data_IF_237938903131
#
_entry.id   IF_237938903131
#
_cell.length_a   1.000
_cell.length_b   1.000
_cell.length_c   1.000
_cell.angle_alpha   90.00
_cell.angle_beta   90.00
_cell.angle_gamma   90.00
#
_symmetry.space_group_name_H-M   'P 1'
#
loop_
_entity.id
_entity.type
_entity.pdbx_description
1 polymer ?
#
# COMPACT_ATOMS: atom_id res chain seq x y z
N UNK A 1 -6.17 -17.23 -20.96
CA UNK A 1 -6.56 -16.04 -20.64
C UNK A 1 -5.58 -15.09 -19.57
N UNK A 2 -6.09 -14.30 -19.53
CA UNK A 2 -4.84 -13.16 -19.29
C UNK A 2 -4.85 -13.45 -17.96
N UNK A 3 -4.04 -13.66 -16.88
CA UNK A 3 -3.71 -13.92 -15.45
C UNK A 3 -4.51 -12.38 -14.57
N UNK A 4 -5.37 -12.03 -14.68
CA UNK A 4 -6.19 -10.72 -14.18
C UNK A 4 -6.17 -10.85 -12.50
N UNK A 5 -5.04 -9.38 -12.07
CA UNK A 5 -5.46 -9.37 -10.63
C UNK A 5 -5.96 -7.93 -10.03
N UNK A 6 -6.68 -7.47 -9.48
CA UNK A 6 -6.90 -6.61 -9.31
C UNK A 6 -6.45 -6.46 -7.54
N UNK A 7 -5.34 -5.12 -7.26
CA UNK A 7 -4.80 -4.73 -6.15
C UNK A 7 -4.95 -3.35 -5.45
N UNK A 8 -5.98 -3.44 -4.59
CA UNK A 8 -6.49 -2.31 -3.64
C UNK A 8 -5.23 -2.44 -2.44
N UNK A 9 -4.95 -0.88 -2.32
CA UNK A 9 -3.77 -0.44 -1.82
C UNK A 9 -3.95 0.54 -0.96
N UNK A 10 -3.22 0.87 -0.30
CA UNK A 10 -3.26 1.84 0.49
C UNK A 10 -2.16 2.59 1.39
N UNK A 11 -1.65 3.34 1.17
CA UNK A 11 -0.31 3.97 1.69
C UNK A 11 -0.35 4.58 3.34
N UNK A 12 -0.10 3.79 4.33
CA UNK A 12 -0.76 3.79 5.99
C UNK A 12 -1.11 2.93 6.38
N UNK A 13 -1.37 1.46 5.57
CA UNK A 13 -1.21 0.27 6.47
C UNK A 13 0.26 -0.24 6.73
N UNK A 14 0.39 -0.60 7.96
CA UNK A 14 2.04 -1.05 8.31
C UNK A 14 1.94 -2.98 7.56
N UNK A 15 1.17 -3.30 7.69
CA UNK A 15 1.29 -4.83 6.52
C UNK A 15 1.29 -4.86 5.16
N UNK A 16 1.36 -3.36 4.57
CA UNK A 16 1.37 -3.02 3.47
C UNK A 16 2.97 -3.12 2.90
N UNK A 17 3.86 -3.00 3.97
CA UNK A 17 5.30 -3.00 3.96
C UNK A 17 5.77 -4.45 3.57
N UNK A 18 4.85 -5.33 3.89
CA UNK A 18 5.74 -6.81 3.14
C UNK A 18 4.95 -6.89 1.76
N UNK A 19 3.91 -6.46 1.75
CA UNK A 19 3.46 -6.55 0.08
C UNK A 19 4.51 -5.49 -1.03
N UNK A 20 4.60 -4.07 -0.43
CA UNK A 20 5.50 -3.62 -1.37
C UNK A 20 6.41 -3.95 -1.97
N UNK A 21 7.31 -4.81 -0.61
CA UNK A 21 8.45 -5.54 -1.07
C UNK A 21 8.76 -6.74 -1.84
N UNK A 22 7.42 -7.02 -2.17
CA UNK A 22 6.87 -7.99 -3.01
C UNK A 22 6.55 -8.24 -4.34
N UNK A 23 5.30 -7.49 -4.25
CA UNK A 23 4.06 -7.41 -5.48
C UNK A 23 4.70 -7.59 -6.47
N UNK A 24 5.51 -6.34 -6.66
CA UNK A 24 6.27 -6.62 -8.56
C UNK A 24 6.90 -7.68 -8.81
N UNK A 25 7.52 -8.13 -8.17
CA UNK A 25 8.47 -9.81 -8.09
C UNK A 25 7.49 -10.66 -8.45
N UNK A 26 6.24 -11.12 -7.78
CA UNK A 26 5.68 -11.97 -7.54
C UNK A 26 4.57 -11.89 -8.50
N UNK A 27 4.33 -10.51 -9.08
CA UNK A 27 3.34 -10.45 -10.64
C UNK A 27 4.00 -10.69 -11.50
N UNK A 28 4.98 -10.50 -11.86
CA UNK A 28 6.03 -11.00 -13.07
C UNK A 28 6.41 -12.29 -12.89
N UNK A 29 6.65 -12.68 -12.02
CA UNK A 29 7.54 -14.50 -12.02
C UNK A 29 6.12 -15.11 -12.42
N UNK A 30 4.81 -14.89 -11.97
CA UNK A 30 3.27 -15.35 -12.30
C UNK A 30 2.82 -14.89 -13.54
N UNK A 31 3.19 -13.86 -14.68
CA UNK A 31 2.63 -14.03 -15.35
C UNK A 31 1.69 -13.11 -15.48
N UNK A 32 1.37 -12.30 -14.38
CA UNK A 32 0.17 -11.14 -14.09
C UNK A 32 -0.34 -10.19 -14.41
N UNK A 33 -1.21 -9.95 -15.39
CA UNK A 33 -1.69 -8.69 -15.21
C UNK A 33 -2.33 -7.78 -14.50
N UNK A 34 -1.74 -6.90 -13.58
CA UNK A 34 -1.90 -6.17 -12.60
C UNK A 34 -2.51 -5.03 -12.81
N UNK A 35 -3.84 -4.73 -12.22
CA UNK A 35 -5.00 -3.80 -11.66
C UNK A 35 -4.27 -3.18 -10.55
N UNK A 36 -4.54 -1.52 -10.48
CA UNK A 36 -3.89 -1.07 -9.32
C UNK A 36 -4.97 -0.31 -9.07
N UNK A 37 -5.85 0.04 -7.73
CA UNK A 37 -6.84 0.88 -7.37
C UNK A 37 -5.98 1.17 -6.02
N UNK A 38 -5.65 2.48 -5.94
CA UNK A 38 -5.35 3.39 -4.63
C UNK A 38 -6.69 3.79 -4.04
N UNK A 39 -6.77 3.94 -2.54
CA UNK A 39 -7.94 3.70 -1.68
C UNK A 39 -7.63 4.20 -0.45
N UNK A 40 -8.54 4.84 0.37
CA UNK A 40 -8.54 5.59 1.38
C UNK A 40 -8.92 4.64 2.57
N UNK A 41 -7.83 3.59 3.00
CA UNK A 41 -8.09 2.52 4.11
C UNK A 41 -8.96 3.37 5.31
N UNK A 42 -8.42 4.71 5.63
CA UNK A 42 -8.55 5.22 6.66
C UNK A 42 -10.43 5.57 6.63
N UNK A 43 -10.85 6.04 5.03
CA UNK A 43 -12.27 5.95 4.92
C UNK A 43 -13.23 5.24 5.27
N UNK A 44 -12.58 3.65 4.70
CA UNK A 44 -13.08 2.73 4.84
C UNK A 44 -12.88 1.98 6.48
N UNK A 45 -11.82 2.06 7.07
CA UNK A 45 -12.04 1.74 8.56
C UNK A 45 -13.09 3.07 9.37
N UNK A 46 -13.19 4.24 9.13
CA UNK A 46 -14.09 5.25 9.52
C UNK A 46 -15.68 4.85 9.49
N UNK A 47 -16.06 4.23 8.34
CA UNK A 47 -17.42 3.76 8.03
C UNK A 47 -17.49 2.70 8.91
N UNK A 48 -16.79 1.42 9.26
CA UNK A 48 -16.57 0.46 10.18
C UNK A 48 -16.74 0.90 11.27
N UNK A 49 -16.52 1.93 11.98
CA UNK A 49 -15.94 2.07 13.18
C UNK A 49 -15.09 1.44 13.90
N UNK A 50 -13.94 1.25 12.98
CA UNK A 50 -12.72 0.49 12.94
C UNK A 50 -11.69 0.78 13.03
N UNK A 51 -10.42 1.16 14.17
CA UNK A 51 -9.21 1.35 14.45
C UNK A 51 -8.47 0.07 14.76
N UNK A 52 -7.75 -0.80 13.93
CA UNK A 52 -7.21 -1.50 14.38
C UNK A 52 -5.56 -2.00 15.09
N UNK A 53 -5.26 -0.64 15.05
CA UNK A 53 -3.90 -0.57 15.88
C UNK A 53 -4.18 1.14 16.43
N UNK A 54 -4.99 1.53 17.31
CA UNK A 54 -4.62 2.49 17.99
C UNK A 54 -3.58 2.74 19.10
N UNK A 55 -3.36 3.73 19.56
CA UNK A 55 -2.01 3.67 20.41
C UNK A 55 -2.27 2.99 22.09
N UNK A 56 -3.34 3.53 21.96
CA UNK A 56 -3.78 2.85 23.62
C UNK A 56 -3.65 1.45 23.63
N UNK A 57 -3.83 0.39 22.40
CA UNK A 57 -3.92 -0.76 22.49
C UNK A 57 -2.45 -1.34 22.24
N UNK A 58 -1.24 -1.26 23.10
CA UNK A 58 -0.19 -0.71 22.93
C UNK A 58 0.19 -2.58 23.06
N UNK A 59 0.07 -3.28 23.53
CA UNK A 59 0.27 -4.81 23.32
C UNK A 59 -0.08 -5.47 21.76
N UNK A 60 -0.93 -5.20 21.49
CA UNK A 60 -1.51 -5.10 19.84
C UNK A 60 -0.45 -4.34 18.99
N UNK A 61 0.08 -3.35 19.24
CA UNK A 61 0.66 -2.55 18.29
C UNK A 61 2.16 -3.07 18.19
N UNK A 62 2.84 -3.45 19.63
CA UNK A 62 3.77 -4.27 19.78
C UNK A 62 3.95 -5.55 19.19
N UNK A 63 2.68 -5.98 19.02
CA UNK A 63 2.85 -7.55 18.31
C UNK A 63 3.13 -7.23 17.34
N UNK A 64 2.31 -6.59 16.64
CA UNK A 64 2.13 -5.71 14.92
C UNK A 64 3.81 -5.87 14.60
N UNK A 65 4.66 -5.23 15.47
CA UNK A 65 5.87 -4.43 14.61
C UNK A 65 6.45 -5.78 14.84
N UNK A 66 6.51 -6.63 16.03
CA UNK A 66 7.54 -7.86 15.75
C UNK A 66 6.70 -8.66 14.84
N UNK A 67 5.37 -9.09 14.07
CA UNK A 67 4.78 -9.49 13.11
C UNK A 67 5.58 -9.23 11.80
N UNK A 68 5.17 -8.05 11.59
CA UNK A 68 6.19 -7.23 10.53
C UNK A 68 7.72 -7.71 10.06
N UNK A 69 8.48 -8.08 11.65
CA UNK A 69 9.95 -8.34 11.42
C UNK A 69 10.22 -9.85 11.06
N UNK A 70 9.41 -10.65 11.80
CA UNK A 70 9.25 -11.98 11.57
C UNK A 70 8.49 -12.13 10.14
N UNK A 71 8.24 -11.75 9.71
CA UNK A 71 7.24 -11.96 8.13
C UNK A 71 8.23 -11.55 7.33
N UNK A 72 9.19 -10.44 7.71
CA UNK A 72 9.81 -9.92 6.44
C UNK A 72 10.89 -10.91 6.41
N UNK A 73 11.69 -11.32 7.60
CA UNK A 73 12.55 -12.18 7.96
C UNK A 73 12.41 -13.74 7.06
N UNK A 74 11.11 -14.34 6.68
CA UNK A 74 10.81 -15.20 6.14
C UNK A 74 10.35 -15.11 4.83
N UNK A 75 10.24 -13.93 4.68
CA UNK A 75 9.74 -13.88 2.81
C UNK A 75 11.39 -13.32 2.25
N UNK A 76 12.30 -13.39 2.76
CA UNK A 76 14.05 -12.72 2.63
C UNK A 76 13.84 -11.66 1.98
N UNK A 77 12.65 -10.53 2.39
CA UNK A 77 13.22 -9.10 2.21
C UNK A 77 13.44 -8.69 3.49
N UNK A 78 13.98 -6.86 2.68
CA UNK A 78 14.32 -6.21 3.95
C UNK A 78 13.48 -5.71 5.45
N UNK A 79 14.43 -6.39 6.24
CA UNK A 79 13.96 -6.06 8.05
C UNK A 79 13.86 -5.03 8.46
N UNK A 80 12.62 -4.57 8.79
CA UNK A 80 12.48 -3.12 8.97
C UNK A 80 12.69 -2.40 10.53
N UNK A 81 13.48 -1.24 10.38
CA UNK A 81 13.60 -0.63 11.95
C UNK A 81 12.15 -0.33 12.61
N UNK A 82 11.84 -1.08 13.32
CA UNK A 82 10.93 -0.96 14.20
C UNK A 82 10.92 -0.53 15.44
N UNK A 83 10.35 0.30 16.20
CA UNK A 83 8.27 0.81 15.14
C UNK A 83 8.87 2.08 14.07
N UNK A 84 8.31 1.89 13.24
CA UNK A 84 8.30 2.95 12.08
C UNK A 84 7.45 4.19 12.66
N UNK A 85 7.82 5.65 12.22
CA UNK A 85 6.67 6.59 12.12
C UNK A 85 5.28 6.16 12.10
N UNK A 86 4.04 6.01 13.16
CA UNK A 86 3.03 5.59 13.14
C UNK A 86 2.19 6.25 14.15
N UNK A 87 1.15 6.72 13.73
CA UNK A 87 0.67 6.60 12.98
C UNK A 87 0.60 8.02 12.09
N UNK A 88 0.49 8.02 10.80
CA UNK A 88 0.83 8.93 9.51
C UNK A 88 0.51 10.20 10.00
N UNK A 89 0.94 10.95 9.50
CA UNK A 89 0.34 12.50 10.08
C UNK A 89 -0.04 13.09 8.48
N UNK A 90 0.84 12.76 7.40
CA UNK A 90 0.41 12.97 5.79
C UNK A 90 -0.27 11.89 5.30
N UNK A 91 -1.44 11.65 6.25
CA UNK A 91 -2.01 9.91 5.65
C UNK A 91 -2.36 10.18 3.79
N UNK A 92 -3.43 10.99 3.54
CA UNK A 92 -3.65 11.47 2.16
C UNK A 92 -2.73 11.61 1.15
N UNK A 93 -1.57 12.64 1.68
CA UNK A 93 -0.79 12.63 0.51
C UNK A 93 -0.26 11.85 -0.46
N UNK A 94 0.51 10.64 0.35
CA UNK A 94 1.15 9.82 -0.11
C UNK A 94 0.03 9.21 -0.98
N UNK A 95 -0.75 8.94 -1.16
CA UNK A 95 -1.99 8.03 -1.91
C UNK A 95 -2.78 8.92 -2.82
N UNK A 96 -2.94 10.08 -2.88
CA UNK A 96 -2.72 11.06 -4.01
C UNK A 96 -1.96 11.31 -4.75
N UNK A 97 -0.84 11.46 -4.31
CA UNK A 97 0.05 10.84 -5.06
C UNK A 97 0.37 9.27 -5.84
N UNK A 98 -0.02 8.53 -5.19
CA UNK A 98 0.20 7.58 -5.53
C UNK A 98 -0.99 7.33 -6.49
N UNK A 99 -1.71 7.77 -6.74
CA UNK A 99 -3.06 7.55 -7.85
C UNK A 99 -2.42 8.58 -9.15
N UNK A 100 -1.72 9.55 -9.53
CA UNK A 100 -0.68 10.20 -10.37
C UNK A 100 0.33 9.31 -10.83
N UNK A 101 1.30 8.37 -10.27
CA UNK A 101 2.12 7.36 -10.08
C UNK A 101 1.35 6.55 -10.36
N UNK A 102 0.17 5.59 -10.59
CA UNK A 102 -0.10 5.14 -10.91
C UNK A 102 -0.80 5.12 -12.41
N UNK A 103 -1.28 6.41 -13.21
CA UNK A 103 -1.33 6.68 -14.05
C UNK A 103 -0.20 6.96 -15.15
N UNK A 104 1.08 7.24 -14.42
CA UNK A 104 2.25 6.97 -14.89
C UNK A 104 2.69 5.78 -15.16
N UNK A 105 2.17 4.86 -14.69
CA UNK A 105 2.70 3.33 -14.50
C UNK A 105 3.99 2.71 -13.48
N UNK A 106 4.11 3.67 -12.51
CA UNK A 106 4.99 3.67 -11.46
C UNK A 106 4.90 3.47 -9.88
N UNK A 107 3.42 3.38 -9.86
CA UNK A 107 3.00 3.02 -8.99
C UNK A 107 3.46 1.75 -7.79
N UNK A 108 4.00 0.85 -9.05
CA UNK A 108 4.54 -0.66 -7.76
C UNK A 108 5.95 0.04 -6.96
N UNK A 109 6.75 0.53 -8.27
CA UNK A 109 8.50 1.39 -7.75
C UNK A 109 7.60 2.54 -6.30
N UNK A 110 7.12 3.73 -7.21
CA UNK A 110 7.09 4.28 -5.95
C UNK A 110 6.21 3.72 -4.34
N UNK A 111 5.61 2.80 -4.62
CA UNK A 111 5.02 2.06 -3.42
C UNK A 111 6.34 1.29 -2.72
N UNK A 112 7.10 1.00 -3.26
CA UNK A 112 7.64 0.04 -2.46
C UNK A 112 9.01 0.83 -1.79
N UNK A 113 9.51 2.25 -3.07
CA UNK A 113 10.22 3.01 -2.31
C UNK A 113 9.79 3.77 -1.13
N UNK A 114 8.32 4.33 -1.29
CA UNK A 114 7.96 4.79 0.36
C UNK A 114 7.79 4.01 1.33
N UNK A 115 7.34 2.93 0.74
CA UNK A 115 7.80 1.99 2.10
C UNK A 115 9.10 1.47 3.05
N UNK A 116 10.56 1.53 1.57
CA UNK A 116 11.60 1.42 1.92
C UNK A 116 12.13 2.77 3.17
N UNK A 117 12.04 4.25 2.31
CA UNK A 117 12.08 5.05 3.64
C UNK A 117 11.70 5.22 4.34
N UNK A 118 10.26 4.81 4.54
CA UNK A 118 9.51 4.92 5.93
C UNK A 118 9.85 3.73 6.59
N UNK A 119 10.37 2.34 6.31
CA UNK A 119 10.17 1.30 7.18
C UNK A 119 11.75 1.12 7.56
N UNK A 120 12.60 1.26 6.68
CA UNK A 120 14.20 0.93 6.85
C UNK A 120 15.14 2.68 7.14
N UNK A 121 14.45 3.62 6.78
CA UNK A 121 14.81 4.89 7.18
C UNK A 121 14.33 6.16 8.18
N UNK A 122 13.19 5.81 8.41
CA UNK A 122 11.88 6.41 9.42
C UNK A 122 11.70 7.68 8.50
N UNK A 123 11.82 7.54 7.04
CA UNK A 123 11.47 9.04 6.81
C UNK A 123 9.76 8.84 6.62
N UNK A 124 8.77 9.50 7.37
CA UNK A 124 7.55 8.65 7.40
C UNK A 124 7.07 9.49 5.32
N UNK A 125 5.95 8.12 5.14
CA UNK A 125 5.28 8.13 4.48
C UNK A 125 4.60 9.36 4.11
N UNK A 126 4.79 10.27 2.83
CA UNK A 126 4.38 11.70 2.54
C UNK A 126 4.82 12.54 2.77
N UNK A 127 5.75 12.67 3.74
CA UNK A 127 6.75 13.97 4.21
C UNK A 127 6.99 14.07 3.24
N UNK A 128 7.92 15.68 2.87
CA UNK A 128 8.07 16.03 2.16
C UNK A 128 9.97 15.31 2.15
N UNK A 129 10.32 14.73 2.76
CA UNK A 129 11.56 14.03 2.93
C UNK A 129 11.19 12.71 2.12
N UNK A 130 10.03 11.99 2.51
CA UNK A 130 9.71 10.51 1.93
C UNK A 130 9.77 10.91 0.11
N UNK A 131 8.92 11.77 0.08
CA UNK A 131 8.88 12.38 -1.11
C UNK A 131 9.61 12.33 -2.27
N UNK A 132 10.73 13.34 -1.52
CA UNK A 132 11.57 13.66 -2.58
C UNK A 132 12.87 12.98 -2.84
N UNK A 133 12.79 12.11 -2.17
CA UNK A 133 13.82 10.80 -2.42
C UNK A 133 13.30 9.85 -3.23
N UNK A 134 11.87 9.72 -3.10
CA UNK A 134 11.14 8.68 -3.70
C UNK A 134 11.09 9.56 -5.21
N UNK A 135 10.71 10.47 -5.64
CA UNK A 135 10.71 11.12 -6.66
C UNK A 135 12.45 11.47 -7.03
N UNK A 136 13.44 11.43 -6.82
CA UNK A 136 14.47 11.56 -6.87
C UNK A 136 15.01 10.37 -7.64
N UNK A 137 14.85 8.98 -7.15
CA UNK A 137 15.21 7.42 -7.06
C UNK A 137 14.11 7.19 -8.83
N UNK A 138 12.85 7.71 -8.94
CA UNK A 138 12.12 7.43 -9.93
C UNK A 138 12.72 8.42 -10.64
N UNK A 139 13.19 9.36 -10.80
CA UNK A 139 13.37 10.23 -12.05
C UNK A 139 12.11 11.08 -12.08
N UNK A 140 11.40 11.67 -11.15
CA UNK A 140 9.87 12.39 -11.50
C UNK A 140 10.01 13.75 -11.20
N UNK A 141 9.60 14.74 -11.94
CA UNK A 141 9.46 15.91 -11.49
C UNK A 141 8.72 16.43 -10.23
N UNK A 142 9.44 16.72 -9.35
CA UNK A 142 8.26 16.71 -8.08
C UNK A 142 7.13 17.81 -7.98
N UNK A 143 7.55 18.84 -8.90
CA UNK A 143 6.73 20.16 -8.74
C UNK A 143 5.20 19.55 -9.35
N UNK A 144 5.78 19.14 -10.86
CA UNK A 144 4.80 18.53 -11.79
C UNK A 144 3.61 17.56 -11.11
N UNK A 145 4.03 16.25 -10.27
CA UNK A 145 3.77 15.45 -9.55
C UNK A 145 2.71 16.14 -8.42
N UNK A 146 3.70 16.79 -7.29
CA UNK A 146 2.60 17.26 -6.52
C UNK A 146 1.35 18.11 -6.93
N UNK A 147 1.71 18.94 -8.09
CA UNK A 147 0.55 19.56 -8.19
C UNK A 147 -0.68 18.63 -9.09
N UNK A 148 -0.68 17.75 -9.69
CA UNK A 148 -1.46 16.66 -10.24
C UNK A 148 -2.06 16.19 -9.45
N UNK A 149 -1.44 15.60 -7.96
CA UNK A 149 -1.53 14.97 -7.14
C UNK A 149 -2.67 15.99 -5.87
N UNK A 150 -2.85 17.31 -5.90
CA UNK A 150 -3.69 17.97 -5.53
C UNK A 150 -5.28 18.14 -6.03
N UNK A 151 -5.30 17.56 -7.44
CA UNK A 151 -6.73 17.36 -8.37
C UNK A 151 -7.06 15.78 -8.02
N UNK A 152 -6.16 15.23 -7.55
CA UNK A 152 -6.51 13.93 -7.41
C UNK A 152 -7.96 13.33 -6.51
N UNK A 153 -8.52 14.47 -5.36
CA UNK A 153 -8.82 14.15 -4.27
C UNK A 153 -10.55 13.02 -4.66
N UNK A 154 -11.27 14.20 -5.67
CA UNK A 154 -12.78 12.74 -6.30
C UNK A 154 -11.86 11.70 -6.46
N UNK A 155 -11.11 11.69 -7.84
CA UNK A 155 -11.22 9.97 -8.30
C UNK A 155 -10.14 9.28 -6.86
N UNK A 156 -9.90 9.68 -5.93
CA UNK A 156 -9.79 8.99 -4.80
C UNK A 156 -10.68 8.47 -3.81
N UNK A 157 -11.61 9.50 -3.97
CA UNK A 157 -12.81 9.27 -3.15
C UNK A 157 -13.77 8.26 -3.95
N UNK A 158 -13.51 8.36 -5.39
CA UNK A 158 -14.35 6.98 -6.22
C UNK A 158 -13.84 5.92 -6.23
N UNK A 159 -12.55 5.51 -6.22
CA UNK A 159 -12.00 4.34 -5.72
C UNK A 159 -12.27 3.79 -4.66
N UNK A 160 -12.12 4.28 -3.72
CA UNK A 160 -12.71 4.30 -1.83
C UNK A 160 -14.07 3.85 -2.11
N UNK A 161 -15.36 4.23 -2.33
CA UNK A 161 -16.50 3.78 -2.87
C UNK A 161 -16.22 2.49 -3.78
N UNK A 162 -15.90 2.74 -4.53
CA UNK A 162 -15.79 1.96 -5.35
C UNK A 162 -15.03 0.57 -4.61
N UNK A 163 -13.98 0.72 -3.81
CA UNK A 163 -13.54 -0.74 -2.94
C UNK A 163 -14.78 -0.97 -1.69
N UNK A 164 -15.13 -0.13 -1.22
CA UNK A 164 -16.81 -0.74 -0.37
C UNK A 164 -17.84 -0.95 -0.87
N UNK A 165 -18.36 -0.60 -1.94
CA UNK A 165 -19.11 -1.24 -2.74
C UNK A 165 -18.62 -2.95 -3.18
N UNK A 166 -17.55 -3.21 -3.65
CA UNK A 166 -16.91 -4.49 -3.97
C UNK A 166 -16.59 -5.30 -2.64
N UNK A 167 -16.79 -4.84 -1.70
CA UNK A 167 -16.86 -5.06 -0.14
C UNK A 167 -15.17 -5.26 0.25
N UNK A 168 -14.22 -4.76 0.22
CA UNK A 168 -12.99 -4.40 0.49
C UNK A 168 -13.23 -3.79 2.22
N UNK A 169 -12.66 -3.81 3.02
CA UNK A 169 -12.63 -3.77 4.32
C UNK A 169 -11.40 -3.58 4.86
N UNK A 170 -10.16 -3.78 4.29
CA UNK A 170 -8.80 -3.53 5.20
C UNK A 170 -8.09 -3.63 3.39
N UNK A 171 -6.47 -3.19 3.69
CA UNK A 171 -5.09 -3.72 2.86
C UNK A 171 -4.32 -4.37 3.24
N UNK A 172 -3.20 -4.62 2.78
CA UNK A 172 -2.91 -4.93 1.15
C UNK A 172 -4.64 -5.74 0.83
N UNK A 173 -5.41 -5.76 -0.15
CA UNK A 173 -6.28 -6.51 -0.73
C UNK A 173 -6.15 -6.68 -2.15
N UNK A 174 -6.58 -8.05 -2.49
CA UNK A 174 -6.47 -8.60 -4.05
C UNK A 174 -7.86 -9.00 -4.29
N UNK A 175 -8.58 -9.08 -5.32
CA UNK A 175 -9.19 -9.71 -5.89
C UNK A 175 -9.38 -9.56 -7.71
N UNK A 176 -10.40 -11.38 -7.77
CA UNK A 176 -10.53 -11.41 -8.93
C UNK A 176 -12.04 -12.17 -9.34
N UNK A 177 -12.55 -11.67 -10.36
CA UNK A 177 -14.21 -12.14 -10.56
C UNK A 177 -14.75 -11.44 -8.96
N UNK A 178 -15.36 -12.27 -8.20
CA UNK A 178 -15.88 -11.80 -6.99
C UNK A 178 -15.12 -12.34 -5.85
N UNK A 179 -14.19 -13.07 -5.83
CA UNK A 179 -13.11 -13.14 -4.58
C UNK A 179 -12.69 -12.18 -4.34
N UNK A 180 -12.61 -12.21 -2.28
CA UNK A 180 -11.36 -11.07 -2.10
C UNK A 180 -10.39 -11.95 -1.02
N UNK A 181 -9.50 -11.61 -0.88
CA UNK A 181 -7.81 -12.07 -0.18
C UNK A 181 -7.38 -10.87 0.42
N UNK A 182 -7.58 -10.66 1.23
CA UNK A 182 -7.25 -9.47 2.43
C UNK A 182 -6.34 -10.17 3.36
N UNK A 183 -4.64 -9.40 3.18
CA UNK A 183 -3.67 -9.42 3.62
C UNK A 183 -2.77 -9.78 2.71
N UNK A 184 -1.52 -9.23 2.95
CA UNK A 184 0.06 -9.69 2.52
C UNK A 184 0.08 -11.27 2.07
N UNK A 185 -0.30 -11.96 3.26
CA UNK A 185 -0.26 -13.55 3.28
C UNK A 185 -1.37 -14.12 2.79
N UNK A 186 -2.00 -13.28 2.09
CA UNK A 186 -3.02 -13.68 0.84
C UNK A 186 -2.64 -13.69 -0.96
N UNK A 187 -1.89 -12.90 -0.53
CA UNK A 187 -1.10 -13.06 -1.95
C UNK A 187 -0.48 -13.75 -2.75
N UNK A 188 -0.11 -14.94 -2.38
CA UNK A 188 0.34 -16.38 -2.86
C UNK A 188 -1.18 -17.51 -3.44
N UNK A 189 -1.94 -17.35 -2.11
CA UNK A 189 -3.49 -17.89 -2.04
C UNK A 189 -3.91 -17.28 -3.66
N UNK A 190 -3.94 -15.99 -3.56
CA UNK A 190 -4.76 -15.30 -4.97
C UNK A 190 -4.23 -16.10 -6.18
N UNK A 191 -3.29 -15.63 -6.39
CA UNK A 191 -2.03 -16.07 -7.12
C UNK A 191 -2.58 -17.50 -7.75
N UNK A 192 -2.51 -18.40 -6.77
CA UNK A 192 -3.00 -19.82 -7.29
C UNK A 192 -3.83 -19.80 -7.76
N UNK A 193 -4.87 -19.35 -7.31
CA UNK A 193 -6.61 -19.14 -7.67
C UNK A 193 -6.91 -18.61 -9.13
N UNK A 194 -5.84 -17.78 -9.39
CA UNK A 194 -6.02 -17.39 -10.80
C UNK A 194 -5.55 -18.70 -12.15
N UNK A 195 -5.12 -19.54 -11.45
CA UNK A 195 -4.93 -20.34 -12.60
C UNK A 195 -6.27 -21.13 -13.59
#
# INVERSE_FOLDING_TARGET
>A
MARELTAWLSIGSTYSYLTAMRLKEVCLKEDINLTIVPISIRQIMKSMDNIPFPPSKKTKVDYMWKDIERRAKIYGIPVPIVPAPYPLVEFDRANLVGIVMNDQGLYLDYFKYTYEEWFLRGNEAGSERNLKVVFDKLRVDQEEIIHKSDSMGDRYIENTQRALKFGIFGVPSFSFSNEIFWGDDRLEDAVRLLS
#
